data_IF_484117793027
#
_entry.id   IF_484117793027
#
_cell.length_a   1.000
_cell.length_b   1.000
_cell.length_c   1.000
_cell.angle_alpha   90.00
_cell.angle_beta   90.00
_cell.angle_gamma   90.00
#
_symmetry.space_group_name_H-M   'P 1'
#
loop_
_entity.id
_entity.type
_entity.pdbx_description
1 polymer ?
#
# COMPACT_ATOMS: atom_id res chain seq x y z
N UNK A 1 -11.30 8.09 7.71
CA UNK A 1 -10.24 9.51 7.88
C UNK A 1 -11.13 10.32 6.51
N UNK A 2 -11.42 11.45 6.92
CA UNK A 2 -12.06 12.09 5.28
C UNK A 2 -11.36 12.97 4.59
N UNK A 3 -10.11 13.18 3.95
CA UNK A 3 -9.47 14.08 3.38
C UNK A 3 -10.36 14.79 2.73
N UNK A 4 -10.02 16.12 3.53
CA UNK A 4 -11.20 17.45 2.50
C UNK A 4 -10.17 18.80 2.19
N UNK A 5 -9.94 18.42 0.65
CA UNK A 5 -9.70 19.52 0.30
C UNK A 5 -10.30 20.35 -1.00
N UNK A 6 -10.13 21.52 -1.54
CA UNK A 6 -10.57 22.54 -1.61
C UNK A 6 -10.10 22.75 -2.64
N UNK A 7 -9.76 23.03 -4.04
CA UNK A 7 -8.59 23.03 -5.16
C UNK A 7 -9.47 24.48 -5.59
N UNK A 8 -9.04 25.61 -5.16
CA UNK A 8 -9.39 27.10 -5.55
C UNK A 8 -9.35 27.73 -6.99
N UNK A 9 -8.38 27.24 -7.27
CA UNK A 9 -7.67 28.14 -8.95
C UNK A 9 -6.40 26.62 -9.23
N UNK A 10 -7.04 26.55 -10.62
CA UNK A 10 -5.34 26.16 -11.44
C UNK A 10 -4.82 27.37 -11.93
N UNK A 11 -3.66 27.40 -12.05
CA UNK A 11 -2.85 28.24 -12.23
C UNK A 11 -2.41 27.60 -13.74
N UNK A 12 -1.71 26.73 -13.83
CA UNK A 12 -1.59 26.26 -15.45
C UNK A 12 -1.83 24.39 -15.22
N UNK A 13 -0.98 24.26 -16.66
CA UNK A 13 -0.86 22.87 -16.95
C UNK A 13 -0.11 22.52 -18.63
N UNK A 14 1.04 22.26 -18.06
CA UNK A 14 1.98 22.04 -19.00
C UNK A 14 2.56 20.96 -18.88
N UNK A 15 3.53 20.27 -20.47
CA UNK A 15 4.34 18.98 -20.71
C UNK A 15 5.39 20.12 -20.74
N UNK A 16 6.55 19.41 -19.80
CA UNK A 16 8.21 19.95 -20.25
C UNK A 16 8.69 18.35 -20.35
N UNK A 17 9.59 18.69 -21.57
CA UNK A 17 10.77 18.12 -21.71
C UNK A 17 11.67 18.31 -21.75
N UNK A 18 12.92 18.07 -20.93
CA UNK A 18 14.63 18.69 -20.69
C UNK A 18 15.54 17.43 -20.61
N UNK A 19 16.97 18.19 -21.29
CA UNK A 19 17.96 17.49 -21.15
C UNK A 19 19.13 17.98 -20.01
N UNK A 20 18.09 19.07 -19.86
CA UNK A 20 19.20 20.15 -18.75
C UNK A 20 18.40 20.49 -17.78
N UNK A 21 17.37 19.61 -16.98
CA UNK A 21 16.57 19.86 -16.15
C UNK A 21 17.53 20.15 -14.62
N UNK A 22 17.24 20.84 -14.05
CA UNK A 22 17.93 21.19 -12.53
C UNK A 22 17.29 22.31 -11.71
N UNK A 23 17.15 22.05 -10.80
CA UNK A 23 16.58 22.74 -9.79
C UNK A 23 17.92 23.34 -8.30
N UNK A 24 18.57 24.10 -8.99
CA UNK A 24 19.85 23.91 -8.03
C UNK A 24 19.24 24.90 -6.47
N UNK A 25 18.28 25.81 -6.79
CA UNK A 25 17.65 26.81 -5.43
C UNK A 25 17.36 26.03 -4.76
N UNK A 26 17.28 26.13 -3.75
CA UNK A 26 16.31 25.57 -2.50
C UNK A 26 15.30 26.38 -2.51
N UNK A 27 14.04 26.79 -2.58
CA UNK A 27 12.77 27.75 -2.44
C UNK A 27 11.86 27.16 -3.22
N UNK A 28 10.75 27.41 -2.34
CA UNK A 28 9.30 27.75 -2.56
C UNK A 28 8.60 27.27 -3.63
N UNK A 29 7.67 27.14 -4.45
CA UNK A 29 6.88 27.09 -5.56
C UNK A 29 5.74 28.29 -5.20
N UNK A 30 5.16 29.21 -3.95
CA UNK A 30 4.38 29.62 -3.77
C UNK A 30 2.74 28.73 -4.25
N UNK A 31 2.52 27.70 -4.91
CA UNK A 31 1.77 27.04 -5.47
C UNK A 31 1.69 25.31 -5.48
N UNK A 32 0.30 24.60 -5.02
CA UNK A 32 0.55 23.26 -4.98
C UNK A 32 1.02 22.90 -6.43
N UNK A 33 1.50 21.56 -6.95
CA UNK A 33 1.85 21.07 -7.86
C UNK A 33 1.43 19.44 -7.94
N UNK A 34 0.75 19.14 -8.96
CA UNK A 34 1.33 17.83 -9.48
C UNK A 34 1.74 17.00 -10.78
N UNK A 35 2.38 16.70 -10.48
CA UNK A 35 3.58 16.28 -11.61
C UNK A 35 3.48 14.59 -12.07
N UNK A 36 2.94 14.21 -13.07
CA UNK A 36 3.12 13.03 -13.56
C UNK A 36 4.72 12.95 -14.31
N UNK A 37 5.15 12.10 -13.67
CA UNK A 37 6.54 11.70 -14.96
C UNK A 37 6.82 10.79 -15.70
N UNK A 38 6.88 11.13 -16.80
CA UNK A 38 6.73 10.23 -18.36
C UNK A 38 8.02 9.92 -18.66
N UNK A 39 9.06 10.34 -17.76
CA UNK A 39 9.93 9.93 -18.93
C UNK A 39 11.24 10.37 -17.87
N UNK A 40 12.49 9.38 -17.63
CA UNK A 40 13.57 9.87 -17.03
C UNK A 40 13.06 9.17 -15.26
N UNK A 41 13.89 10.03 -14.51
CA UNK A 41 14.03 10.30 -13.08
C UNK A 41 14.72 11.39 -12.34
N UNK A 42 14.14 12.27 -11.49
CA UNK A 42 14.49 13.28 -10.46
C UNK A 42 14.22 12.83 -9.10
N UNK A 43 15.56 13.35 -8.42
CA UNK A 43 15.00 13.16 -6.91
C UNK A 43 15.09 14.64 -6.62
N UNK A 44 13.43 15.02 -5.65
CA UNK A 44 13.50 16.19 -4.91
C UNK A 44 14.31 15.90 -3.43
N UNK A 45 14.70 16.88 -2.96
CA UNK A 45 15.50 17.16 -1.79
C UNK A 45 14.72 18.29 -1.34
N UNK A 46 14.08 17.88 -0.02
CA UNK A 46 13.52 18.51 0.77
C UNK A 46 14.31 19.03 2.05
N UNK A 47 13.57 19.97 3.16
CA UNK A 47 14.96 20.02 4.49
C UNK A 47 15.31 18.67 5.27
N UNK A 48 13.99 17.93 5.65
CA UNK A 48 14.00 16.36 6.38
C UNK A 48 13.79 15.08 5.58
N UNK A 49 13.64 15.09 3.84
CA UNK A 49 13.57 13.65 3.43
C UNK A 49 13.93 13.90 1.85
N UNK A 50 14.61 13.50 1.06
CA UNK A 50 14.63 13.09 -0.28
C UNK A 50 13.69 12.18 -0.97
N UNK A 51 13.07 12.37 -2.06
CA UNK A 51 11.55 11.44 -2.76
C UNK A 51 12.55 11.60 -3.72
N UNK A 52 12.37 10.42 -4.56
CA UNK A 52 13.08 10.15 -6.35
C UNK A 52 11.35 9.62 -6.68
N UNK A 53 11.48 10.26 -8.43
CA UNK A 53 10.44 10.09 -8.64
C UNK A 53 10.07 9.77 -10.25
N UNK A 54 10.01 8.53 -10.56
CA UNK A 54 10.29 7.85 -11.79
C UNK A 54 9.37 7.96 -12.39
N UNK A 55 9.45 7.46 -14.35
CA UNK A 55 8.28 7.93 -15.01
C UNK A 55 7.86 6.75 -14.67
N UNK A 56 6.21 7.11 -14.54
CA UNK A 56 4.57 6.60 -14.47
C UNK A 56 3.95 7.09 -13.29
N UNK A 57 5.55 7.66 -11.96
CA UNK A 57 4.92 8.40 -10.85
C UNK A 57 4.42 9.31 -11.37
N UNK A 58 2.78 9.53 -9.78
CA UNK A 58 2.80 11.11 -9.81
C UNK A 58 3.43 11.65 -8.32
N UNK A 59 3.75 12.82 -8.35
CA UNK A 59 4.31 13.66 -7.06
C UNK A 59 3.22 14.63 -6.81
N UNK A 60 2.93 15.12 -5.84
CA UNK A 60 2.28 16.22 -4.84
C UNK A 60 3.09 16.94 -4.07
N UNK A 61 3.73 17.92 -5.16
CA UNK A 61 4.56 18.96 -4.42
C UNK A 61 4.08 19.93 -3.77
N UNK A 62 3.99 20.01 -2.20
CA UNK A 62 3.71 21.11 -1.66
C UNK A 62 4.02 22.55 -1.70
N UNK A 63 3.46 23.55 -2.25
CA UNK A 63 3.35 25.01 -2.32
C UNK A 63 4.31 25.56 -1.38
N UNK A 64 4.42 25.72 -0.40
CA UNK A 64 4.69 26.39 0.91
C UNK A 64 6.53 25.39 1.92
N UNK A 65 6.70 24.27 1.02
CA UNK A 65 7.71 23.48 1.26
C UNK A 65 9.17 23.91 0.13
N UNK A 66 10.10 24.56 0.42
CA UNK A 66 11.18 24.60 -0.25
C UNK A 66 11.96 23.05 -0.43
N UNK A 67 12.21 23.30 -1.59
CA UNK A 67 13.13 22.35 -2.43
C UNK A 67 14.43 22.45 -3.84
N UNK A 68 15.00 21.69 -3.23
CA UNK A 68 16.42 21.51 -4.80
C UNK A 68 15.52 20.07 -5.78
N UNK A 69 16.17 19.86 -6.71
CA UNK A 69 16.36 19.08 -7.41
C UNK A 69 17.07 18.55 -8.03
N UNK A 70 17.19 16.98 -8.09
CA UNK A 70 18.43 16.75 -8.63
C UNK A 70 17.97 14.89 -10.13
N UNK A 71 18.94 15.44 -11.51
CA UNK A 71 18.01 14.71 -12.50
C UNK A 71 19.26 13.72 -12.56
N UNK A 72 18.63 12.37 -12.78
CA UNK A 72 19.55 10.79 -12.53
C UNK A 72 19.93 10.34 -13.68
N UNK A 73 18.70 11.13 -14.77
CA UNK A 73 18.45 10.22 -16.43
C UNK A 73 19.05 11.07 -17.67
N UNK A 74 19.75 11.11 -18.66
CA UNK A 74 20.21 11.73 -19.68
C UNK A 74 19.31 13.33 -20.03
N UNK A 75 17.76 12.44 -20.25
CA UNK A 75 16.37 13.18 -20.46
C UNK A 75 15.47 13.23 -19.22
N UNK A 76 14.43 13.70 -19.16
CA UNK A 76 13.01 13.68 -18.23
C UNK A 76 11.73 14.28 -18.68
N UNK A 77 11.36 14.03 -18.96
CA UNK A 77 9.85 13.60 -19.28
C UNK A 77 8.82 14.66 -18.26
N UNK A 78 7.74 15.63 -17.93
CA UNK A 78 7.37 15.23 -17.10
C UNK A 78 5.27 16.07 -17.41
N UNK A 79 4.55 15.74 -17.31
CA UNK A 79 3.30 16.76 -16.94
C UNK A 79 3.45 17.72 -15.59
N UNK A 80 2.94 18.89 -15.26
CA UNK A 80 2.88 19.41 -14.31
C UNK A 80 1.47 20.10 -14.37
N UNK A 81 0.67 20.40 -13.41
CA UNK A 81 -0.53 20.68 -12.86
C UNK A 81 -0.17 21.90 -11.68
N UNK A 82 -0.33 22.82 -11.77
CA UNK A 82 0.60 24.22 -10.71
C UNK A 82 -1.12 24.29 -10.19
N UNK A 83 -1.72 24.67 -9.26
CA UNK A 83 -2.70 24.54 -8.18
C UNK A 83 -2.79 25.53 -7.11
N UNK A 84 -4.19 25.88 -6.54
CA UNK A 84 -4.09 26.42 -5.33
C UNK A 84 -5.28 25.51 -4.39
N UNK A 85 -4.61 24.99 -3.14
CA UNK A 85 -5.84 24.24 -2.59
C UNK A 85 -5.41 24.96 -1.07
N UNK A 86 -6.97 24.73 -0.67
CA UNK A 86 -7.32 24.90 1.24
C UNK A 86 -7.43 23.49 1.64
N UNK A 87 -7.25 23.31 2.44
CA UNK A 87 -7.16 22.03 3.32
C UNK A 87 -7.51 22.46 4.26
N UNK A 88 -8.21 21.24 4.72
CA UNK A 88 -8.41 21.10 6.44
C UNK A 88 -7.28 20.54 6.73
N UNK A 89 -7.71 20.95 8.63
CA UNK A 89 -6.88 20.59 9.59
C UNK A 89 -6.20 19.18 9.68
N UNK A 90 -7.15 18.30 9.26
CA UNK A 90 -6.77 16.53 9.43
C UNK A 90 -6.51 16.25 7.79
N UNK A 91 -6.27 17.30 6.89
CA UNK A 91 -5.83 17.17 5.75
C UNK A 91 -3.91 17.22 5.31
N UNK A 92 -3.82 17.40 6.98
CA UNK A 92 -2.21 17.29 7.03
C UNK A 92 -1.17 16.24 6.39
N UNK A 93 -1.66 15.37 5.93
CA UNK A 93 -1.06 13.97 5.21
C UNK A 93 -0.62 15.25 3.74
N UNK A 94 -2.03 15.65 3.29
CA UNK A 94 -1.12 16.65 2.05
C UNK A 94 -0.47 17.32 1.84
N UNK A 95 0.18 17.72 3.23
CA UNK A 95 1.21 19.28 3.33
C UNK A 95 2.34 18.53 3.14
N UNK A 96 2.55 17.36 3.04
CA UNK A 96 3.83 16.35 3.03
C UNK A 96 4.14 15.79 1.07
N UNK A 97 5.16 16.20 0.93
CA UNK A 97 5.45 15.74 -0.51
C UNK A 97 5.35 13.94 -0.73
N UNK A 98 4.35 13.78 -1.25
CA UNK A 98 3.76 12.34 -1.47
C UNK A 98 3.96 12.09 -2.58
N UNK A 99 4.69 10.62 -3.25
CA UNK A 99 4.62 9.74 -4.41
C UNK A 99 3.44 8.55 -4.37
N UNK A 100 2.95 9.15 -5.48
CA UNK A 100 1.53 8.17 -5.53
C UNK A 100 1.98 7.81 -6.94
N UNK A 101 1.99 6.16 -6.72
CA UNK A 101 2.29 4.94 -7.57
C UNK A 101 1.25 4.43 -8.01
N UNK A 102 0.42 5.05 -8.63
CA UNK A 102 -0.51 4.55 -9.77
C UNK A 102 0.07 3.27 -10.66
N UNK A 103 -0.75 2.30 -10.55
CA UNK A 103 0.10 1.24 -11.38
C UNK A 103 -0.48 1.68 -12.80
N UNK A 104 0.70 1.91 -13.22
CA UNK A 104 1.52 2.81 -14.41
C UNK A 104 0.64 2.62 -15.77
N UNK A 105 -0.39 3.09 -15.81
CA UNK A 105 -1.35 2.88 -17.39
C UNK A 105 -0.77 4.04 -18.32
N UNK A 106 -1.01 3.55 -19.30
CA UNK A 106 -0.81 4.18 -20.50
C UNK A 106 -2.15 4.96 -20.51
N UNK A 107 -3.09 4.99 -20.01
CA UNK A 107 -4.45 5.54 -19.97
C UNK A 107 -4.18 6.88 -19.29
N UNK A 108 -3.27 6.68 -18.01
CA UNK A 108 -3.26 8.18 -17.66
C UNK A 108 -2.37 9.09 -17.94
N UNK A 109 -1.36 8.74 -18.77
CA UNK A 109 -0.52 9.54 -19.64
C UNK A 109 -1.43 10.04 -21.09
N UNK A 110 -2.29 9.55 -21.42
CA UNK A 110 -3.29 10.00 -22.22
C UNK A 110 -4.67 10.65 -22.05
N UNK A 111 -4.86 10.85 -20.60
CA UNK A 111 -5.47 12.04 -20.01
C UNK A 111 -4.59 12.93 -19.40
N UNK A 112 -3.71 13.08 -18.68
CA UNK A 112 -2.89 14.37 -19.04
C UNK A 112 -2.86 15.00 -20.22
N UNK A 113 -2.83 14.61 -21.06
CA UNK A 113 -2.18 14.73 -22.69
C UNK A 113 -3.65 15.50 -23.08
N UNK A 114 -4.49 14.97 -23.33
CA UNK A 114 -6.40 15.35 -23.46
C UNK A 114 -6.53 16.76 -22.51
N UNK A 115 -6.42 16.60 -20.94
CA UNK A 115 -5.99 17.53 -20.17
C UNK A 115 -5.70 19.08 -20.96
N UNK A 116 -4.28 19.02 -21.10
CA UNK A 116 -3.25 20.08 -21.49
C UNK A 116 -4.01 20.52 -22.91
N UNK A 117 -4.69 20.14 -23.46
CA UNK A 117 -5.00 20.04 -24.90
C UNK A 117 -6.46 21.05 -24.27
N UNK A 118 -7.34 20.74 -23.87
CA UNK A 118 -8.50 21.08 -23.17
C UNK A 118 -7.66 22.31 -22.71
N UNK A 119 -7.11 22.35 -21.23
CA UNK A 119 -6.59 23.99 -21.04
C UNK A 119 -5.98 24.55 -22.17
N UNK A 120 -5.42 24.32 -23.53
CA UNK A 120 -4.86 25.14 -24.35
C UNK A 120 -6.08 25.85 -25.22
N UNK A 121 -7.35 24.87 -25.74
CA UNK A 121 -7.77 25.04 -26.56
C UNK A 121 -9.37 25.98 -26.13
N UNK A 122 -9.77 25.63 -24.70
CA UNK A 122 -10.84 25.73 -24.24
C UNK A 122 -11.02 26.92 -23.21
N UNK A 123 -10.82 28.12 -23.37
CA UNK A 123 -10.61 29.10 -22.17
C UNK A 123 -12.04 29.41 -21.38
N UNK A 124 -12.88 29.08 -21.84
CA UNK A 124 -14.06 29.62 -20.77
C UNK A 124 -14.61 28.12 -20.11
N UNK A 125 -14.25 26.74 -20.04
CA UNK A 125 -14.20 25.94 -19.82
C UNK A 125 -13.53 24.83 -18.72
N UNK A 126 -12.10 26.12 -19.23
CA UNK A 126 -11.29 24.88 -19.26
C UNK A 126 -10.58 24.51 -17.67
N UNK A 127 -10.98 25.63 -16.28
CA UNK A 127 -10.56 26.17 -15.09
C UNK A 127 -11.41 24.82 -14.32
N UNK A 128 -12.99 24.59 -14.88
CA UNK A 128 -14.02 23.71 -14.49
C UNK A 128 -13.33 22.31 -14.73
N UNK A 129 -12.53 21.63 -15.71
CA UNK A 129 -12.72 20.51 -16.47
C UNK A 129 -11.28 20.10 -15.95
N UNK A 130 -10.58 21.58 -15.58
CA UNK A 130 -9.21 21.30 -15.01
C UNK A 130 -9.44 20.59 -13.21
N UNK A 131 -10.34 21.38 -12.69
CA UNK A 131 -10.41 20.91 -11.23
C UNK A 131 -11.21 19.77 -11.14
N UNK A 132 -12.11 19.23 -12.27
CA UNK A 132 -12.61 18.00 -12.06
C UNK A 132 -11.78 16.68 -12.17
N UNK A 133 -10.83 17.01 -13.25
CA UNK A 133 -9.62 16.16 -13.76
C UNK A 133 -9.04 15.61 -12.47
N UNK A 134 -8.59 17.04 -12.09
CA UNK A 134 -7.43 16.96 -10.74
C UNK A 134 -8.36 16.04 -9.47
N UNK A 135 -9.57 16.38 -9.30
CA UNK A 135 -9.68 15.58 -8.13
C UNK A 135 -10.32 13.98 -8.59
N UNK A 136 -10.62 13.78 -9.68
CA UNK A 136 -10.80 12.40 -10.22
C UNK A 136 -8.95 11.75 -10.61
N UNK A 137 -8.02 12.32 -10.51
CA UNK A 137 -6.80 11.49 -10.60
C UNK A 137 -6.29 11.38 -8.80
N UNK A 138 -6.63 12.77 -8.13
CA UNK A 138 -6.07 12.55 -7.05
C UNK A 138 -6.82 11.40 -6.17
N UNK A 139 -8.36 11.54 -6.42
CA UNK A 139 -9.03 10.37 -5.85
C UNK A 139 -8.48 8.58 -6.28
N UNK A 140 -8.05 8.76 -7.31
CA UNK A 140 -7.93 7.47 -7.93
C UNK A 140 -6.36 7.05 -7.56
N UNK A 141 -5.21 8.01 -6.81
CA UNK A 141 -4.03 7.51 -6.61
C UNK A 141 -4.29 7.72 -5.32
N UNK A 142 -5.36 7.83 -4.31
CA UNK A 142 -4.98 8.35 -3.12
C UNK A 142 -5.69 6.09 -3.08
N UNK A 143 -7.29 5.83 -3.46
CA UNK A 143 -7.40 4.61 -3.39
C UNK A 143 -6.64 3.91 -3.94
N UNK A 144 -5.55 3.76 -4.85
CA UNK A 144 -4.35 3.22 -4.95
C UNK A 144 -3.12 2.71 -3.89
N UNK A 145 -3.02 3.71 -3.34
CA UNK A 145 -2.43 4.07 -2.27
C UNK A 145 -2.37 3.20 -1.18
N UNK A 146 -3.80 3.61 -0.75
CA UNK A 146 -4.62 3.04 0.58
C UNK A 146 -4.84 1.12 -0.08
N UNK A 147 -5.00 1.09 -1.01
CA UNK A 147 -5.10 -0.39 -1.33
C UNK A 147 -3.54 -1.35 -1.07
N UNK A 148 -2.59 -0.59 -1.99
CA UNK A 148 -1.10 -1.00 -1.61
C UNK A 148 -0.88 -1.16 -0.21
N UNK A 149 -1.06 -0.14 0.75
CA UNK A 149 -0.94 -0.28 2.21
C UNK A 149 -1.29 -1.27 3.05
N UNK A 150 -2.85 -1.87 2.32
CA UNK A 150 -3.61 -2.58 2.87
C UNK A 150 -3.27 -3.84 2.69
N UNK A 151 -2.61 -4.08 1.45
CA UNK A 151 -1.45 -5.37 0.68
C UNK A 151 -0.59 -5.70 1.45
N UNK A 152 0.58 -4.25 1.86
CA UNK A 152 1.11 -5.06 2.56
C UNK A 152 0.88 -4.91 4.17
N UNK A 153 0.07 -4.30 4.82
CA UNK A 153 -0.14 -4.46 6.18
C UNK A 153 -0.67 -6.13 6.15
N UNK A 154 -1.24 -6.48 4.89
CA UNK A 154 -2.07 -8.21 5.40
C UNK A 154 -0.91 -9.19 5.15
N UNK A 155 0.53 -9.02 3.95
CA UNK A 155 0.52 -9.29 4.17
C UNK A 155 2.12 -9.37 5.49
N UNK A 156 2.35 -8.56 6.17
CA UNK A 156 2.91 -8.20 7.24
C UNK A 156 2.62 -9.08 8.12
N UNK A 157 1.03 -9.36 8.66
CA UNK A 157 0.36 -10.30 9.46
C UNK A 157 0.69 -11.70 8.94
N UNK A 158 0.35 -12.15 7.24
CA UNK A 158 0.66 -13.37 7.34
C UNK A 158 1.72 -14.10 8.12
N UNK A 159 2.62 -13.04 7.47
CA UNK A 159 4.08 -13.61 7.65
C UNK A 159 4.84 -13.69 9.46
N UNK A 160 3.97 -12.87 10.26
CA UNK A 160 3.80 -12.82 11.59
C UNK A 160 3.45 -14.10 12.35
N UNK A 161 2.21 -14.35 11.62
CA UNK A 161 1.39 -15.41 11.88
C UNK A 161 2.38 -17.09 11.88
N UNK A 162 2.75 -16.90 10.62
CA UNK A 162 3.77 -18.39 9.89
C UNK A 162 5.26 -18.21 11.35
N UNK A 163 5.11 -17.12 11.36
CA UNK A 163 6.94 -16.76 12.39
C UNK A 163 6.77 -17.56 14.00
N UNK A 164 5.51 -17.31 13.62
CA UNK A 164 4.98 -17.58 15.64
C UNK A 164 3.95 -18.45 15.71
N UNK A 165 3.66 -19.81 14.29
CA UNK A 165 2.46 -20.18 14.56
C UNK A 165 2.59 -21.61 15.93
N UNK A 166 4.29 -21.34 16.29
CA UNK A 166 4.15 -22.84 17.52
C UNK A 166 4.10 -22.03 18.66
N UNK A 167 3.54 -20.49 18.84
CA UNK A 167 3.01 -20.00 20.34
C UNK A 167 1.75 -20.53 20.65
N UNK A 168 1.89 -20.43 21.70
CA UNK A 168 0.44 -21.00 22.53
C UNK A 168 0.06 -19.47 22.65
N UNK A 169 0.05 -18.28 22.27
CA UNK A 169 -0.43 -17.10 22.76
C UNK A 169 -0.66 -16.51 21.47
N UNK A 170 -0.72 -17.18 20.37
CA UNK A 170 -0.70 -16.81 18.99
C UNK A 170 -2.30 -16.54 19.37
N UNK A 171 -3.30 -15.66 19.28
CA UNK A 171 -4.26 -15.14 19.31
C UNK A 171 -4.67 -14.07 18.41
N UNK A 172 -6.34 -13.86 18.19
CA UNK A 172 -6.75 -12.79 17.70
C UNK A 172 -6.37 -11.28 18.34
N UNK A 173 -6.47 -11.41 19.71
CA UNK A 173 -6.48 -10.73 20.14
C UNK A 173 -4.84 -10.25 20.85
N UNK A 174 -3.87 -10.78 20.66
CA UNK A 174 -2.75 -10.72 20.56
C UNK A 174 -2.34 -10.04 19.54
N UNK A 175 -3.23 -10.78 18.53
CA UNK A 175 -2.86 -10.13 16.88
C UNK A 175 -2.86 -8.49 16.87
N UNK A 176 -4.01 -8.69 17.55
CA UNK A 176 -5.25 -7.11 17.00
C UNK A 176 -3.94 -6.04 18.43
N UNK A 177 -3.31 -6.43 18.93
CA UNK A 177 -2.82 -6.01 20.61
C UNK A 177 -0.91 -5.48 19.59
N UNK A 178 -0.51 -6.54 18.67
CA UNK A 178 0.45 -6.31 18.12
C UNK A 178 0.79 -5.53 17.09
N UNK A 179 0.02 -5.49 16.68
CA UNK A 179 -0.49 -4.82 14.83
C UNK A 179 -1.47 -3.36 15.31
N UNK A 180 -1.80 -3.15 16.73
CA UNK A 180 -2.50 -1.69 16.83
C UNK A 180 -3.77 -1.80 16.24
N UNK A 181 -4.41 -3.19 15.88
CA UNK A 181 -5.52 -2.57 14.83
C UNK A 181 -7.13 -2.86 15.33
N UNK A 182 -7.95 -2.95 14.90
CA UNK A 182 -9.10 -3.61 15.57
C UNK A 182 -9.46 -4.94 14.62
N UNK A 183 -10.48 -6.28 15.72
CA UNK A 183 -10.48 -7.40 15.19
C UNK A 183 -11.16 -7.33 14.00
N UNK A 184 -12.07 -5.96 13.62
CA UNK A 184 -12.77 -6.13 12.18
C UNK A 184 -11.69 -5.90 10.97
N UNK A 185 -10.70 -4.73 11.64
CA UNK A 185 -9.37 -4.65 10.26
C UNK A 185 -8.36 -5.87 10.48
N UNK A 186 -8.20 -6.82 11.47
CA UNK A 186 -7.45 -7.66 11.33
C UNK A 186 -8.25 -9.05 10.35
N UNK A 187 -9.51 -8.79 10.51
CA UNK A 187 -10.39 -10.34 9.83
C UNK A 187 -10.02 -9.93 8.07
N UNK A 188 -10.91 -8.30 8.12
CA UNK A 188 -10.42 -7.80 6.62
C UNK A 188 -9.02 -8.13 5.99
N UNK A 189 -8.39 -8.15 7.09
CA UNK A 189 -6.50 -8.04 6.39
C UNK A 189 -6.26 -9.51 6.04
N UNK A 190 -6.78 -10.59 6.56
CA UNK A 190 -6.23 -12.07 6.79
C UNK A 190 -7.34 -12.76 5.80
N UNK A 191 -8.93 -12.32 5.75
CA UNK A 191 -9.75 -13.06 4.33
C UNK A 191 -9.51 -12.08 3.42
N UNK A 192 -8.52 -11.05 2.92
CA UNK A 192 -8.23 -10.75 1.70
C UNK A 192 -6.97 -11.40 1.85
N UNK A 193 -6.09 -11.16 2.18
CA UNK A 193 -4.55 -12.69 2.20
C UNK A 193 -4.61 -13.65 1.95
N UNK A 194 -5.86 -14.70 2.64
CA UNK A 194 -5.80 -15.97 2.56
C UNK A 194 -7.12 -16.65 2.16
N UNK A 195 -8.49 -15.68 1.84
CA UNK A 195 -9.96 -16.61 1.90
C UNK A 195 -10.35 -16.69 3.00
N UNK A 196 -9.28 -16.90 4.17
CA UNK A 196 -9.99 -17.59 5.36
C UNK A 196 -10.16 -16.70 6.66
N UNK A 197 -11.06 -16.56 7.63
CA UNK A 197 -10.68 -16.29 9.31
C UNK A 197 -9.95 -16.82 9.99
N UNK A 198 -9.23 -15.66 10.71
CA UNK A 198 -8.01 -15.46 11.41
C UNK A 198 -7.64 -16.67 11.98
N UNK A 199 -8.79 -17.34 12.86
CA UNK A 199 -8.73 -18.32 13.68
C UNK A 199 -8.99 -19.89 13.01
N UNK A 200 -9.53 -19.63 11.85
CA UNK A 200 -9.33 -20.87 10.58
C UNK A 200 -8.13 -21.08 10.03
N UNK A 201 -7.53 -19.74 9.94
CA UNK A 201 -6.10 -19.76 9.31
C UNK A 201 -5.12 -20.39 10.08
N UNK A 202 -4.94 -20.06 11.55
CA UNK A 202 -4.03 -19.93 12.41
C UNK A 202 -4.41 -22.10 12.36
N UNK A 203 -5.72 -22.18 12.51
CA UNK A 203 -5.83 -23.65 12.63
C UNK A 203 -5.60 -24.63 11.83
N UNK A 204 -5.91 -24.16 10.41
CA UNK A 204 -5.38 -24.92 9.53
C UNK A 204 -3.67 -25.20 9.44
N UNK A 205 -2.78 -23.87 9.27
CA UNK A 205 -1.66 -23.99 9.14
C UNK A 205 -1.27 -24.78 10.63
N UNK A 206 -1.49 -25.09 11.79
CA UNK A 206 -0.71 -25.47 12.65
C UNK A 206 -1.44 -27.34 12.50
N UNK A 207 -2.96 -27.91 11.89
CA UNK A 207 -2.82 -29.08 11.31
C UNK A 207 -2.12 -29.35 10.47
N UNK A 208 -1.87 -28.48 9.32
CA UNK A 208 -1.13 -28.94 8.22
C UNK A 208 0.59 -28.98 9.08
N UNK A 209 1.31 -28.27 9.61
CA UNK A 209 2.16 -28.46 10.32
C UNK A 209 2.56 -29.85 10.91
N UNK A 210 1.40 -30.44 11.98
CA UNK A 210 1.43 -31.56 12.26
C UNK A 210 1.10 -32.40 11.65
N UNK A 211 0.70 -32.33 11.01
CA UNK A 211 0.36 -33.39 9.33
C UNK A 211 1.68 -33.94 9.22
N UNK A 212 2.88 -32.83 8.72
CA UNK A 212 3.91 -33.15 8.24
C UNK A 212 5.01 -33.52 9.20
N UNK A 213 4.73 -33.15 10.96
CA UNK A 213 5.43 -34.10 12.08
C UNK A 213 5.15 -35.34 11.92
N UNK A 214 3.91 -35.52 12.24
CA UNK A 214 3.56 -36.66 11.86
C UNK A 214 4.10 -38.01 11.09
N UNK A 215 4.36 -37.69 9.89
CA UNK A 215 4.94 -38.30 8.74
C UNK A 215 6.46 -38.46 8.81
N UNK A 216 6.84 -37.46 9.17
CA UNK A 216 8.41 -36.94 9.03
C UNK A 216 9.28 -37.91 10.77
N UNK A 217 8.10 -37.91 11.26
CA UNK A 217 9.18 -38.10 12.68
C UNK A 217 8.02 -38.75 13.56
N UNK A 218 8.94 -39.92 14.58
CA UNK A 218 8.58 -40.66 15.43
C UNK A 218 7.74 -40.07 16.97
N UNK A 219 8.00 -38.98 16.96
CA UNK A 219 7.43 -37.58 18.07
C UNK A 219 6.17 -37.84 18.50
N UNK A 220 6.02 -38.65 20.03
CA UNK A 220 4.49 -38.96 20.02
C UNK A 220 3.68 -37.68 20.01
N UNK A 221 2.06 -38.12 19.50
CA UNK A 221 1.10 -37.06 19.32
C UNK A 221 0.89 -35.80 19.91
N UNK A 222 1.22 -36.48 21.64
CA UNK A 222 1.07 -35.29 22.57
C UNK A 222 2.46 -34.19 22.43
N UNK A 223 3.58 -34.51 21.92
CA UNK A 223 4.27 -33.70 21.57
C UNK A 223 4.33 -32.35 20.79
N UNK A 224 4.14 -33.08 19.64
CA UNK A 224 3.60 -32.64 17.79
C UNK A 224 2.58 -31.74 18.25
N UNK A 225 1.36 -31.80 18.67
CA UNK A 225 0.57 -30.83 19.59
C UNK A 225 1.02 -29.78 19.92
N UNK A 226 1.67 -29.67 20.95
CA UNK A 226 2.43 -28.89 22.03
C UNK A 226 3.38 -28.15 20.75
N UNK A 227 4.25 -28.65 20.22
CA UNK A 227 5.39 -28.05 19.15
C UNK A 227 4.21 -27.30 17.85
N UNK A 228 3.15 -27.27 17.53
CA UNK A 228 2.40 -26.94 16.68
C UNK A 228 1.28 -26.16 17.52
N UNK A 229 1.76 -25.78 18.66
CA UNK A 229 0.96 -24.18 19.21
C UNK A 229 -0.52 -24.76 19.88
N UNK A 230 -0.72 -26.09 20.12
CA UNK A 230 -1.96 -26.72 20.76
C UNK A 230 -1.89 -26.67 22.27
N UNK A 231 -2.44 -25.87 22.80
CA UNK A 231 -2.19 -26.29 24.61
C UNK A 231 -2.99 -27.53 24.77
N UNK A 232 -4.34 -27.89 24.00
CA UNK A 232 -4.71 -29.09 24.70
C UNK A 232 -4.66 -30.09 23.49
N UNK A 233 -4.35 -31.18 23.53
CA UNK A 233 -4.05 -32.66 23.00
C UNK A 233 -4.71 -33.41 22.29
N UNK A 234 -6.45 -33.23 22.90
CA UNK A 234 -8.00 -33.90 22.77
C UNK A 234 -8.30 -32.81 21.92
N UNK A 235 -7.99 -31.14 22.02
CA UNK A 235 -8.89 -30.21 21.08
C UNK A 235 -8.15 -30.71 19.43
N UNK A 236 -6.90 -30.74 19.74
CA UNK A 236 -5.62 -31.10 18.90
C UNK A 236 -6.19 -32.41 17.89
N UNK A 237 -6.49 -33.31 18.46
CA UNK A 237 -6.86 -34.54 17.98
C UNK A 237 -8.18 -34.56 17.68
N UNK A 238 -9.53 -33.88 17.82
CA UNK A 238 -10.51 -33.50 17.42
C UNK A 238 -10.46 -32.64 16.08
N UNK A 239 -9.76 -31.70 16.15
CA UNK A 239 -9.08 -30.84 14.97
C UNK A 239 -8.88 -31.55 14.10
N UNK A 240 -7.93 -32.09 14.24
CA UNK A 240 -7.24 -33.27 13.22
C UNK A 240 -8.20 -34.29 12.89
N UNK A 241 -8.96 -34.76 13.60
CA UNK A 241 -10.17 -35.99 12.87
C UNK A 241 -10.91 -35.38 12.06
N UNK A 242 -11.68 -34.29 12.51
CA UNK A 242 -11.94 -33.61 11.91
C UNK A 242 -11.64 -33.14 10.29
N UNK A 243 -10.77 -32.47 10.02
CA UNK A 243 -9.25 -31.94 9.07
C UNK A 243 -8.93 -33.00 7.88
N UNK A 244 -8.59 -34.24 8.50
CA UNK A 244 -8.12 -35.19 7.85
C UNK A 244 -9.04 -36.83 7.44
N UNK A 245 -10.39 -36.57 8.32
CA UNK A 245 -10.96 -37.71 8.09
C UNK A 245 -10.73 -38.75 9.23
N UNK A 246 -9.29 -38.88 9.75
CA UNK A 246 -9.05 -40.15 10.64
C UNK A 246 -8.37 -39.38 11.83
N UNK A 247 -8.04 -40.40 13.24
CA UNK A 247 -6.91 -39.52 14.13
C UNK A 247 -6.23 -39.34 14.01
N UNK A 248 -4.88 -38.67 14.32
CA UNK A 248 -3.40 -38.09 14.61
C UNK A 248 -2.64 -39.53 14.52
N UNK A 249 -2.68 -40.61 15.60
CA UNK A 249 -2.75 -41.43 15.48
C UNK A 249 -2.67 -42.85 14.42
N UNK A 250 -3.78 -42.84 13.93
CA UNK A 250 -3.88 -43.89 12.79
C UNK A 250 -3.28 -43.46 11.56
N UNK A 251 -3.66 -42.01 10.90
CA UNK A 251 -3.11 -41.43 10.18
C UNK A 251 -1.33 -41.56 10.18
N UNK A 252 -0.73 -41.60 11.02
CA UNK A 252 0.87 -41.87 11.36
C UNK A 252 0.93 -43.56 10.72
N UNK A 253 0.15 -44.38 11.31
CA UNK A 253 0.26 -45.79 11.03
C UNK A 253 -0.43 -46.21 9.78
N UNK A 254 -1.15 -44.81 8.59
CA UNK A 254 -1.58 -45.51 7.64
C UNK A 254 -0.96 -44.56 6.65
N UNK A 255 0.29 -43.55 6.65
CA UNK A 255 0.81 -43.15 5.61
C UNK A 255 2.81 -42.78 6.00
N UNK A 256 3.17 -43.13 7.68
CA UNK A 256 4.06 -43.14 7.78
C UNK A 256 5.05 -44.56 7.47
#
# INVERSE_FOLDING_TARGET
MTISVCIQKIHNIRYSESENWHRNRFSTRGFDALVLMTEGEITYHFTEKSVTVSAGDLLLLPGNLPYSGTRHTDRVGFFVIDFQCVRSDEAKEIGAPCVLTPSTSPALRAQFSSMLETWQRHPIERDLAAKAFLYTVLAQAFAAEEQAKSVTASNEIVDYILAHLADGDLTVANLCRHFFISESQLRRNIVKATGLRPNEYILKLRLNRAKNELLDTDKPTKHIASACGFSNPYYFSQCFSKEFGIPPREFRKRFQ
#
